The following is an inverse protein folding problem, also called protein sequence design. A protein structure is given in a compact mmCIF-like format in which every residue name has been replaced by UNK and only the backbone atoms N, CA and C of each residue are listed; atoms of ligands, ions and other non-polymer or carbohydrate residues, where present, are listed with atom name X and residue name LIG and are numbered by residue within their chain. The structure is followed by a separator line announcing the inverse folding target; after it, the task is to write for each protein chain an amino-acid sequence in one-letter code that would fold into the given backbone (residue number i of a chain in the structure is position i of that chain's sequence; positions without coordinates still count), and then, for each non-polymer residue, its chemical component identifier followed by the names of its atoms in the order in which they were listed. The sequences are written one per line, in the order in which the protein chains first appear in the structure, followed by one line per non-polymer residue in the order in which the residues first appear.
data_IF_350774946814
#
_entry.id   IF_350774946814
#
_cell.length_a   1.000
_cell.length_b   1.000
_cell.length_c   1.000
_cell.angle_alpha   90.00
_cell.angle_beta   90.00
_cell.angle_gamma   90.00
#
_symmetry.space_group_name_H-M   'P 1'
#
loop_
_entity.id
_entity.type
_entity.pdbx_description
1 polymer ?
#
# COMPACT_ATOMS: atom_id res chain seq x y z
N UNK A 1 5.59 -3.70 -3.33
CA UNK A 1 4.33 -4.14 -3.55
C UNK A 1 3.50 -4.28 -4.68
N UNK A 2 3.71 -3.10 -5.53
CA UNK A 2 3.33 -3.33 -6.89
C UNK A 2 3.99 -4.61 -7.59
N UNK A 3 5.39 -4.59 -7.68
CA UNK A 3 6.38 -5.82 -8.59
C UNK A 3 5.92 -7.02 -8.36
N UNK A 4 5.26 -7.65 -7.17
CA UNK A 4 4.55 -8.76 -6.79
C UNK A 4 4.06 -9.17 -7.45
N UNK A 5 2.89 -8.43 -7.98
CA UNK A 5 1.24 -8.76 -8.82
C UNK A 5 1.58 -8.42 -10.44
N UNK A 6 2.47 -8.04 -10.78
CA UNK A 6 2.67 -7.38 -12.22
C UNK A 6 3.80 -8.06 -13.27
N UNK A 7 4.78 -8.76 -12.96
CA UNK A 7 5.04 -9.72 -13.54
C UNK A 7 6.22 -11.09 -12.74
N UNK A 8 5.89 -12.16 -13.92
CA UNK A 8 6.81 -13.86 -13.49
C UNK A 8 5.61 -14.67 -12.71
N UNK A 9 5.14 -15.58 -13.44
CA UNK A 9 4.70 -16.93 -13.31
C UNK A 9 4.28 -17.13 -11.45
N UNK A 10 2.49 -17.39 -11.51
CA UNK A 10 1.98 -17.84 -10.10
C UNK A 10 2.60 -18.81 -9.59
N UNK A 11 3.09 -17.92 -7.91
CA UNK A 11 3.95 -18.44 -7.28
C UNK A 11 3.66 -19.68 -7.08
N UNK A 12 2.86 -20.47 -7.41
CA UNK A 12 1.96 -22.14 -6.85
C UNK A 12 2.65 -22.83 -8.07
N UNK A 13 2.55 -22.23 -9.24
CA UNK A 13 3.07 -22.79 -10.53
C UNK A 13 4.59 -22.70 -10.59
N UNK A 14 5.35 -21.88 -10.06
CA UNK A 14 6.79 -22.17 -10.04
C UNK A 14 7.08 -22.97 -9.09
N UNK A 15 6.38 -23.20 -8.22
CA UNK A 15 6.98 -24.62 -7.09
C UNK A 15 6.34 -25.59 -7.71
N UNK A 16 5.51 -25.78 -8.07
CA UNK A 16 5.26 -27.21 -9.47
C UNK A 16 6.32 -27.34 -9.96
N UNK A 17 6.91 -26.34 -10.72
CA UNK A 17 7.74 -26.51 -11.88
C UNK A 17 9.24 -26.53 -11.02
N UNK A 18 9.58 -25.77 -9.92
CA UNK A 18 10.89 -26.43 -9.40
C UNK A 18 10.99 -27.71 -8.66
N UNK A 19 9.74 -28.13 -8.24
CA UNK A 19 9.87 -29.52 -7.65
C UNK A 19 10.25 -30.64 -8.66
N UNK A 20 9.61 -30.46 -10.37
CA UNK A 20 10.47 -31.56 -11.50
C UNK A 20 11.69 -31.48 -11.18
N UNK A 21 12.25 -30.11 -10.99
CA UNK A 21 14.32 -30.30 -10.91
C UNK A 21 14.62 -31.12 -9.64
N UNK A 22 15.61 -31.44 -10.20
CA UNK A 22 16.87 -32.50 -9.48
C UNK A 22 16.50 -32.01 -7.99
N UNK A 23 17.17 -30.19 -7.99
CA UNK A 23 17.18 -29.46 -6.97
C UNK A 23 16.27 -28.38 -6.57
N UNK A 24 15.45 -28.47 -7.46
CA UNK A 24 14.43 -27.24 -7.16
C UNK A 24 13.87 -27.55 -5.74
N UNK A 25 13.87 -28.56 -4.66
CA UNK A 25 13.07 -28.54 -3.40
C UNK A 25 13.61 -27.29 -3.08
N UNK A 26 14.80 -27.09 -2.78
CA UNK A 26 15.14 -25.61 -1.79
C UNK A 26 14.71 -24.53 -2.51
N UNK A 27 14.63 -24.29 -3.87
CA UNK A 27 14.22 -23.44 -4.18
C UNK A 27 12.44 -23.19 -4.08
N UNK A 28 11.74 -23.61 -4.07
CA UNK A 28 10.44 -24.41 -3.69
C UNK A 28 10.06 -23.81 -2.41
N UNK A 29 11.16 -24.16 -1.46
CA UNK A 29 11.23 -23.85 -0.28
C UNK A 29 11.34 -22.19 0.33
N UNK A 30 11.90 -21.98 -0.57
CA UNK A 30 12.31 -19.98 -0.21
C UNK A 30 11.38 -19.52 -1.18
N UNK A 31 10.97 -20.31 -2.07
CA UNK A 31 9.48 -19.46 -2.73
C UNK A 31 8.30 -19.56 -1.46
N UNK A 32 7.96 -20.42 -1.18
CA UNK A 32 6.96 -21.15 0.10
C UNK A 32 7.44 -19.75 1.15
N UNK A 33 8.94 -19.45 1.17
CA UNK A 33 9.20 -18.84 2.66
C UNK A 33 8.66 -17.25 2.42
N UNK A 34 8.93 -16.86 1.06
CA UNK A 34 9.26 -15.48 0.46
C UNK A 34 7.70 -14.72 0.51
N UNK A 35 6.44 -15.46 0.09
CA UNK A 35 5.41 -15.58 -0.23
C UNK A 35 4.65 -15.51 1.35
N UNK A 36 4.90 -16.51 2.61
CA UNK A 36 4.57 -16.58 3.84
C UNK A 36 5.28 -15.02 4.41
N UNK A 37 6.13 -14.56 4.22
CA UNK A 37 6.90 -13.18 4.23
C UNK A 37 6.13 -12.14 3.99
N UNK A 38 5.51 -11.88 2.70
CA UNK A 38 5.12 -11.25 1.90
C UNK A 38 3.65 -11.29 2.75
N UNK A 39 2.85 -12.33 3.02
CA UNK A 39 1.06 -12.45 3.71
C UNK A 39 1.64 -11.53 4.96
N UNK A 40 2.71 -12.01 6.11
CA UNK A 40 2.28 -11.82 6.91
C UNK A 40 2.67 -10.26 6.94
N UNK A 41 3.32 -10.05 6.12
CA UNK A 41 3.67 -7.99 6.21
C UNK A 41 1.67 -7.07 5.63
N UNK A 42 1.37 -8.23 4.86
CA UNK A 42 -0.43 -7.63 4.62
C UNK A 42 -1.43 -8.43 5.35
N UNK A 43 -1.08 -8.56 6.59
CA UNK A 43 -1.85 -9.65 7.60
C UNK A 43 -2.97 -10.69 6.91
N UNK A 44 -2.48 -10.91 5.70
CA UNK A 44 -2.97 -12.45 4.81
C UNK A 44 -3.26 -13.33 5.39
N UNK A 45 -3.59 -13.55 6.92
CA UNK A 45 -3.86 -14.85 8.16
C UNK A 45 -3.89 -16.31 7.75
N UNK A 46 -4.90 -16.66 6.37
CA UNK A 46 -5.44 -17.56 5.51
C UNK A 46 -3.90 -17.91 4.80
N UNK A 47 -3.62 -16.93 4.09
CA UNK A 47 -2.32 -17.19 2.93
C UNK A 47 -1.04 -17.81 3.82
N UNK A 48 -1.04 -17.05 4.73
CA UNK A 48 0.11 -16.79 5.73
C UNK A 48 0.40 -18.19 6.07
N UNK A 49 -0.83 -18.81 6.85
CA UNK A 49 -0.86 -20.66 7.24
C UNK A 49 -0.75 -21.43 6.25
N UNK A 50 -1.24 -21.36 5.12
CA UNK A 50 -1.11 -22.03 4.33
C UNK A 50 0.21 -22.17 3.46
N UNK A 51 0.63 -21.00 3.63
CA UNK A 51 2.49 -20.91 3.13
C UNK A 51 3.08 -21.59 3.98
N UNK A 52 2.79 -21.21 5.17
CA UNK A 52 3.82 -21.59 6.40
C UNK A 52 3.88 -23.32 6.21
N UNK A 53 2.36 -24.19 6.14
CA UNK A 53 2.12 -25.30 6.54
C UNK A 53 2.68 -26.16 4.53
N UNK A 54 2.66 -25.49 3.78
CA UNK A 54 3.48 -25.87 2.37
C UNK A 54 5.20 -25.91 2.89
N UNK A 55 5.86 -24.37 2.94
CA UNK A 55 6.88 -24.40 3.72
C UNK A 55 7.46 -25.95 4.45
N UNK A 56 6.53 -25.95 5.60
CA UNK A 56 6.83 -27.54 6.36
C UNK A 56 7.22 -28.51 5.32
N UNK A 57 6.06 -28.82 4.79
CA UNK A 57 5.93 -30.17 4.35
C UNK A 57 6.91 -30.23 2.96
N UNK A 58 7.12 -29.17 2.51
CA UNK A 58 8.35 -29.00 1.56
C UNK A 58 9.76 -29.48 2.09
N UNK A 59 10.31 -28.94 3.44
CA UNK A 59 11.08 -29.50 4.06
C UNK A 59 11.34 -30.70 4.82
N UNK A 60 9.81 -31.38 5.20
CA UNK A 60 10.12 -32.70 5.42
C UNK A 60 9.66 -33.66 4.60
N UNK A 61 9.67 -33.29 3.26
CA UNK A 61 9.53 -34.21 2.25
C UNK A 61 8.07 -34.93 2.21
N UNK A 62 7.23 -34.29 2.78
CA UNK A 62 5.76 -35.00 3.34
C UNK A 62 4.93 -35.54 2.38
N UNK A 63 4.40 -36.51 2.08
CA UNK A 63 3.54 -37.19 1.10
C UNK A 63 2.51 -36.33 0.49
N UNK A 64 1.77 -35.22 1.23
CA UNK A 64 0.79 -34.25 1.42
C UNK A 64 1.10 -32.95 0.74
N UNK A 65 2.40 -32.85 -0.19
CA UNK A 65 2.91 -31.55 -0.30
C UNK A 65 1.99 -31.29 -1.35
N UNK A 66 1.13 -32.15 -2.16
CA UNK A 66 0.03 -31.81 -3.66
C UNK A 66 -1.29 -30.95 -2.80
N UNK A 67 -1.40 -31.70 -1.68
CA UNK A 67 -2.54 -30.73 -1.27
C UNK A 67 -2.03 -29.45 -0.66
N UNK A 68 -1.30 -29.49 0.30
CA UNK A 68 -0.80 -28.27 0.72
C UNK A 68 -0.35 -27.01 -0.68
N UNK A 69 0.06 -27.83 -1.80
CA UNK A 69 -0.08 -26.64 -2.52
C UNK A 69 -1.12 -26.41 -3.25
N UNK A 70 -2.10 -27.18 -3.59
CA UNK A 70 -3.25 -26.53 -3.53
C UNK A 70 -3.85 -25.61 -2.98
N UNK A 71 -4.00 -26.08 -2.05
CA UNK A 71 -4.62 -25.03 -0.44
C UNK A 71 -3.85 -24.01 -1.01
N UNK A 72 -2.46 -23.66 -0.73
CA UNK A 72 -1.46 -22.54 -1.19
C UNK A 72 -1.92 -21.34 -1.86
N UNK A 73 -2.45 -22.30 -3.41
CA UNK A 73 -2.64 -21.74 -4.63
C UNK A 73 -4.12 -21.08 -4.51
N UNK A 74 -5.24 -22.03 -4.17
CA UNK A 74 -6.74 -21.07 -3.19
C UNK A 74 -6.35 -20.29 -2.30
N UNK A 75 -5.65 -19.56 -1.16
CA UNK A 75 -5.56 -18.73 -0.73
C UNK A 75 -4.86 -17.85 -1.19
N UNK A 76 -3.46 -18.09 -2.35
CA UNK A 76 -3.22 -16.60 -3.35
C UNK A 76 -4.46 -16.09 -3.99
N UNK A 77 -4.84 -17.35 -4.78
CA UNK A 77 -5.95 -16.54 -5.68
C UNK A 77 -6.74 -15.58 -4.71
N UNK A 78 -7.36 -16.08 -3.66
CA UNK A 78 -8.21 -15.23 -3.10
C UNK A 78 -8.05 -14.09 -2.33
N UNK A 79 -6.86 -14.27 -1.68
CA UNK A 79 -5.92 -12.96 -1.72
C UNK A 79 -5.39 -12.04 -2.80
N UNK A 80 -5.32 -12.51 -3.88
CA UNK A 80 -5.09 -11.56 -4.84
C UNK A 80 -6.19 -11.07 -5.46
N UNK A 81 -7.12 -11.61 -5.80
CA UNK A 81 -8.92 -10.71 -5.82
C UNK A 81 -9.60 -10.46 -4.55
N UNK A 82 -8.73 -10.38 -3.15
CA UNK A 82 -9.41 -9.54 -2.35
C UNK A 82 -8.58 -8.43 -2.43
N UNK A 83 -7.46 -8.28 -2.78
CA UNK A 83 -6.83 -6.82 -2.94
C UNK A 83 -6.74 -6.34 -4.39
N UNK A 84 -7.08 -6.72 -5.27
CA UNK A 84 -7.12 -6.14 -6.15
C UNK A 84 -8.77 -5.68 -5.94
N UNK A 85 -9.26 -6.48 -5.59
CA UNK A 85 -11.35 -5.42 -4.76
C UNK A 85 -10.97 -4.09 -3.71
N UNK A 86 -10.33 -4.46 -2.84
CA UNK A 86 -9.36 -3.43 -2.09
C UNK A 86 -8.83 -2.30 -2.86
N UNK A 87 -8.26 -2.43 -4.06
CA UNK A 87 -7.70 -1.71 -4.90
C UNK A 87 -8.48 -0.89 -5.73
N UNK A 88 -9.42 -1.93 -6.79
CA UNK A 88 -10.43 -1.15 -6.78
C UNK A 88 -11.68 -0.72 -6.10
N UNK A 89 -12.01 -0.60 -4.77
CA UNK A 89 -12.99 0.02 -4.40
C UNK A 89 -11.85 1.03 -3.89
N UNK A 90 -11.10 1.37 -3.21
CA UNK A 90 -10.01 2.73 -3.26
C UNK A 90 -10.28 3.76 -4.77
N UNK A 91 -9.83 2.96 -5.55
CA UNK A 91 -10.07 3.37 -6.54
C UNK A 91 -11.58 4.28 -7.15
N UNK A 92 -12.29 3.47 -6.78
CA UNK A 92 -14.02 3.19 -6.95
C UNK A 92 -14.37 4.59 -6.06
N UNK A 93 -14.06 4.48 -5.19
CA UNK A 93 -13.97 5.45 -3.64
C UNK A 93 -13.27 6.95 -4.42
N UNK A 94 -12.31 6.20 -4.96
CA UNK A 94 -11.64 8.02 -5.51
C UNK A 94 -11.78 8.37 -6.93
N UNK A 95 -12.93 7.40 -7.36
CA UNK A 95 -13.46 7.59 -9.07
C UNK A 95 -15.58 7.49 -9.11
N UNK A 96 -15.79 8.49 -7.86
CA UNK A 96 -17.09 8.76 -8.44
C UNK A 96 -17.33 10.38 -8.41
N UNK A 97 -15.78 11.15 -8.93
CA UNK A 97 -15.92 12.15 -9.58
C UNK A 97 -15.09 12.34 -10.70
N UNK A 98 -15.88 11.36 -11.84
CA UNK A 98 -15.73 11.82 -13.02
C UNK A 98 -16.78 11.87 -13.35
N UNK A 99 -17.62 12.85 -13.19
CA UNK A 99 -18.21 13.78 -14.34
C UNK A 99 -18.37 15.51 -13.20
N UNK A 100 -17.04 16.07 -13.40
CA UNK A 100 -17.05 17.52 -13.29
C UNK A 100 -16.08 17.90 -13.54
N UNK A 101 -15.44 17.69 -15.19
CA UNK A 101 -15.17 19.13 -16.02
C UNK A 101 -15.19 20.15 -15.50
N UNK A 102 -15.17 20.99 -14.63
CA UNK A 102 -15.30 22.30 -13.89
C UNK A 102 -14.31 22.71 -13.11
N UNK A 103 -13.76 23.73 -13.59
CA UNK A 103 -12.55 24.38 -12.63
C UNK A 103 -12.69 24.65 -11.58
N UNK A 104 -12.22 23.53 -10.41
CA UNK A 104 -12.15 23.48 -9.28
C UNK A 104 -11.22 24.58 -8.74
N UNK A 105 -11.67 25.62 -8.94
CA UNK A 105 -11.37 26.87 -8.00
C UNK A 105 -10.49 26.78 -6.69
N UNK A 106 -9.15 26.51 -6.80
CA UNK A 106 -9.02 26.75 -5.19
C UNK A 106 -9.32 27.38 -4.08
N UNK A 107 -10.24 26.54 -2.89
CA UNK A 107 -10.99 27.69 -2.30
C UNK A 107 -10.14 27.45 -0.84
N UNK A 108 -8.89 28.47 -0.66
CA UNK A 108 -8.37 28.90 0.37
C UNK A 108 -8.77 28.90 1.77
N UNK A 109 -10.05 29.24 1.86
CA UNK A 109 -11.30 28.94 3.29
C UNK A 109 -11.55 27.48 3.46
N UNK A 110 -11.79 26.76 2.22
CA UNK A 110 -12.29 25.21 2.50
C UNK A 110 -10.67 24.69 2.95
N UNK A 111 -9.64 25.08 2.69
CA UNK A 111 -8.15 23.74 2.68
C UNK A 111 -7.27 24.16 3.90
N UNK A 112 -7.55 25.29 4.66
CA UNK A 112 -7.36 26.18 6.33
C UNK A 112 -7.22 25.13 7.15
N UNK A 113 -8.81 24.80 7.26
CA UNK A 113 -8.99 23.99 8.52
C UNK A 113 -8.52 22.39 8.29
N UNK A 114 -8.73 21.82 7.28
CA UNK A 114 -8.11 20.70 6.86
C UNK A 114 -6.61 20.33 6.71
N UNK A 115 -5.64 21.49 6.52
CA UNK A 115 -4.01 21.47 6.50
C UNK A 115 -3.95 22.03 8.13
N UNK A 116 -4.58 22.19 8.71
CA UNK A 116 -4.40 22.54 10.16
C UNK A 116 -4.73 21.50 10.90
N UNK A 117 -5.99 20.37 10.67
CA UNK A 117 -6.53 19.39 11.16
C UNK A 117 -4.84 18.32 11.03
N UNK A 118 -4.20 18.23 9.75
CA UNK A 118 -3.27 18.06 9.37
C UNK A 118 -1.93 18.04 9.98
N UNK A 119 -1.99 18.91 10.62
CA UNK A 119 -0.33 19.89 11.34
C UNK A 119 -0.86 19.33 12.31
N UNK A 120 -1.76 19.16 13.20
CA UNK A 120 -2.52 18.46 14.58
C UNK A 120 -2.12 16.92 14.27
N UNK A 121 -2.06 16.16 13.39
CA UNK A 121 -1.83 14.97 13.31
C UNK A 121 -0.77 14.95 12.81
N UNK A 122 0.47 15.42 12.30
CA UNK A 122 1.44 15.37 12.20
C UNK A 122 2.04 15.63 13.67
N UNK A 123 1.96 16.80 14.18
CA UNK A 123 2.83 16.91 15.56
C UNK A 123 1.93 15.75 17.24
N UNK A 124 0.99 15.08 16.77
CA UNK A 124 0.27 14.01 17.48
C UNK A 124 0.79 12.88 17.15
N UNK A 125 1.99 12.87 16.11
CA UNK A 125 3.12 11.53 15.58
C UNK A 125 1.71 10.19 14.79
N UNK A 126 0.62 10.88 14.49
CA UNK A 126 -0.85 9.95 14.75
C UNK A 126 -0.58 8.90 13.35
N UNK A 127 -0.22 7.73 13.23
CA UNK A 127 -0.25 7.03 11.97
C UNK A 127 -1.24 7.63 10.93
N UNK A 128 -2.27 8.34 10.88
CA UNK A 128 -3.50 8.75 10.53
C UNK A 128 -3.15 10.17 9.20
N UNK A 129 -1.69 10.41 9.90
CA UNK A 129 -1.22 11.66 9.02
C UNK A 129 -1.62 11.11 7.71
N UNK A 130 -0.86 10.35 6.98
CA UNK A 130 -0.72 10.23 5.62
C UNK A 130 -2.38 9.67 5.21
N UNK A 131 -2.94 9.19 5.87
CA UNK A 131 -4.77 8.68 5.13
C UNK A 131 -5.29 9.88 5.02
N UNK A 132 -4.79 11.09 6.56
CA UNK A 132 -5.93 12.66 6.00
C UNK A 132 -4.85 13.43 5.05
N UNK A 133 -3.23 13.35 4.43
CA UNK A 133 -3.03 14.06 3.71
C UNK A 133 -3.58 13.33 2.05
N UNK A 134 -3.53 11.83 1.86
CA UNK A 134 -4.15 11.36 0.88
C UNK A 134 -5.39 12.19 0.51
N UNK A 135 -6.67 12.26 1.56
CA UNK A 135 -7.61 12.51 1.45
C UNK A 135 -7.80 14.70 0.85
N UNK A 136 -6.81 15.44 1.25
CA UNK A 136 -6.55 16.68 1.03
C UNK A 136 -5.71 17.19 -0.58
N UNK A 137 -4.54 16.10 -0.31
CA UNK A 137 -4.58 15.88 -1.95
C UNK A 137 -5.35 16.27 -2.69
N UNK A 138 -6.29 15.80 -3.55
CA UNK A 138 -7.18 16.49 -4.44
C UNK A 138 -7.79 17.71 -4.53
N UNK A 139 -8.09 18.05 -2.75
CA UNK A 139 -8.11 19.41 -2.78
C UNK A 139 -7.31 20.58 -3.22
N UNK A 140 -5.57 20.06 -2.92
CA UNK A 140 -4.48 20.88 -3.32
C UNK A 140 -4.00 21.06 -4.89
N UNK A 141 -4.56 20.01 -5.52
CA UNK A 141 -4.71 20.27 -7.04
C UNK A 141 -4.98 21.23 -7.68
N UNK A 142 -5.52 22.24 -7.28
CA UNK A 142 -5.89 23.57 -7.72
C UNK A 142 -4.81 24.61 -7.37
N UNK A 143 -4.45 24.40 -6.15
CA UNK A 143 -3.48 25.17 -5.45
C UNK A 143 -2.28 26.07 -6.20
N UNK A 144 -1.98 27.30 -6.05
CA UNK A 144 -0.79 27.61 -6.07
C UNK A 144 0.57 27.07 -5.67
N UNK A 145 0.49 26.02 -5.69
CA UNK A 145 1.36 25.01 -4.61
C UNK A 145 2.17 24.67 -5.95
N UNK A 146 3.58 24.46 -5.84
CA UNK A 146 4.50 24.01 -5.91
C UNK A 146 4.45 22.50 -6.12
N UNK A 147 4.10 21.25 -7.14
CA UNK A 147 4.48 19.92 -7.30
C UNK A 147 5.37 19.50 -6.64
N UNK A 148 6.58 19.85 -6.32
CA UNK A 148 7.72 19.19 -5.45
C UNK A 148 7.43 19.63 -3.87
N UNK A 149 6.50 20.37 -3.53
CA UNK A 149 6.39 20.29 -2.03
C UNK A 149 5.16 19.76 -1.54
N UNK A 150 4.11 19.17 -2.56
CA UNK A 150 3.27 18.25 -2.12
C UNK A 150 4.09 16.68 -1.88
N UNK A 151 4.85 16.61 -2.98
CA UNK A 151 5.80 15.82 -3.09
C UNK A 151 6.94 15.47 -2.42
N UNK A 152 7.18 16.12 -1.85
CA UNK A 152 8.24 16.44 -0.62
C UNK A 152 7.72 16.40 0.49
N UNK A 153 6.31 16.70 1.11
CA UNK A 153 5.71 15.94 2.36
C UNK A 153 4.99 14.31 2.10
N UNK A 154 4.38 14.28 1.13
CA UNK A 154 4.52 12.70 0.60
C UNK A 154 5.23 11.86 1.06
N UNK A 155 6.57 12.16 0.71
CA UNK A 155 7.73 11.34 0.67
C UNK A 155 8.07 11.34 2.91
N UNK A 156 8.33 12.35 2.98
CA UNK A 156 8.30 12.67 4.61
C UNK A 156 7.22 11.65 5.22
N UNK A 157 5.98 11.62 5.13
CA UNK A 157 4.68 10.76 5.49
C UNK A 157 4.85 9.45 5.16
N UNK A 158 5.16 8.83 4.44
CA UNK A 158 5.93 7.96 4.32
C UNK A 158 6.56 7.07 4.95
N UNK A 159 8.19 8.07 4.93
CA UNK A 159 8.69 7.48 5.93
C UNK A 159 8.88 7.62 6.98
N UNK A 160 7.56 8.09 7.68
CA UNK A 160 7.51 8.62 9.11
C UNK A 160 8.17 9.74 9.56
N UNK A 161 8.96 10.46 8.76
CA UNK A 161 9.81 11.86 9.16
C UNK A 161 8.88 13.14 9.50
N UNK A 162 8.07 12.72 10.17
CA UNK A 162 7.31 14.08 11.02
C UNK A 162 7.53 15.21 11.27
N UNK A 163 8.88 15.21 11.52
CA UNK A 163 9.68 16.29 11.62
C UNK A 163 10.09 16.93 10.22
N UNK A 164 10.03 16.16 9.39
CA UNK A 164 9.98 16.83 7.81
C UNK A 164 8.98 17.26 7.17
N UNK A 165 8.01 15.75 7.32
CA UNK A 165 6.77 16.66 7.18
C UNK A 165 5.86 17.86 7.85
N UNK A 166 6.23 18.30 8.93
CA UNK A 166 5.79 19.20 9.75
C UNK A 166 6.27 21.11 8.85
N UNK A 167 7.60 20.83 8.71
CA UNK A 167 8.22 21.41 8.58
C UNK A 167 7.97 21.59 6.55
N UNK A 168 7.74 20.67 5.94
CA UNK A 168 7.12 21.17 4.35
C UNK A 168 5.92 21.44 4.51
N UNK A 169 4.88 20.96 5.50
CA UNK A 169 3.68 21.58 5.82
C UNK A 169 3.57 23.29 6.20
N UNK A 170 4.45 23.34 7.37
CA UNK A 170 4.31 24.68 7.19
C UNK A 170 4.95 25.81 6.62
N UNK A 171 5.67 25.07 5.59
CA UNK A 171 6.25 25.88 4.22
C UNK A 171 5.14 26.02 2.81
N UNK A 172 4.29 24.94 3.11
CA UNK A 172 2.94 25.00 2.47
C UNK A 172 1.99 25.93 3.35
N UNK A 173 1.96 26.34 4.03
CA UNK A 173 0.85 27.54 4.70
C UNK A 173 1.34 28.65 4.59
N UNK A 174 2.50 28.83 4.29
CA UNK A 174 3.51 30.06 4.21
C UNK A 174 3.42 30.28 2.94
N UNK A 175 3.24 29.61 2.03
CA UNK A 175 3.36 29.94 0.64
C UNK A 175 1.90 30.20 -0.06
N UNK A 176 0.89 29.67 1.05
CA UNK A 176 -0.38 29.88 0.79
C UNK A 176 -0.90 31.20 1.56
N UNK A 177 -0.34 32.07 2.11
CA UNK A 177 -0.57 33.01 2.82
C UNK A 177 -1.54 32.66 3.49
N UNK A 178 -1.93 31.78 4.49
CA UNK A 178 -2.41 31.03 5.49
C UNK A 178 -2.43 31.14 6.78
N UNK A 179 -1.15 31.65 7.46
CA UNK A 179 -0.63 32.24 8.55
C UNK A 179 -1.61 33.56 9.20
N UNK A 180 -2.19 34.37 8.58
CA UNK A 180 -3.00 35.15 8.95
C UNK A 180 -4.66 35.03 8.94
N UNK A 181 -5.21 33.99 9.01
CA UNK A 181 -6.64 34.15 9.15
C UNK A 181 -6.77 33.49 10.55
N UNK A 182 -7.06 34.74 12.00
CA UNK A 182 -7.29 34.48 12.78
C UNK A 182 -7.94 35.49 13.33
#
# INVERSE_FOLDING_TARGET
MREFLHDHIPPAQAIRELLTQPDGSTAAQAMAHRVRGIAGNISAHVLFDDASALEKALISQADDVEEKLSRFENALERTAQEITKLLHLAKEQGSSSERRTAEAEWDADQAAPELQALRELIIGRRFDAEAAFAKLKPNLLGAPLAPEQTAALEIALDRLDYDGALAELDAILQNLDLEGMH
#
